data_IF_857420686488
#
_entry.id   IF_857420686488
#
_cell.length_a   1.000
_cell.length_b   1.000
_cell.length_c   1.000
_cell.angle_alpha   90.00
_cell.angle_beta   90.00
_cell.angle_gamma   90.00
#
_symmetry.space_group_name_H-M   'P 1'
#
loop_
_entity.id
_entity.type
_entity.pdbx_description
1 polymer ?
#
# COMPACT_ATOMS: atom_id res chain seq x y z
N UNK A 1 -6.92 -19.82 61.57
CA UNK A 1 -5.95 -19.29 60.26
C UNK A 1 -5.93 -19.19 58.93
N UNK A 2 -5.88 -17.89 58.46
CA UNK A 2 -6.19 -16.89 57.35
C UNK A 2 -6.32 -18.01 56.03
N UNK A 3 -6.95 -17.60 55.05
CA UNK A 3 -7.62 -16.10 53.96
C UNK A 3 -7.42 -16.62 52.33
N UNK A 4 -8.50 -16.18 51.88
CA UNK A 4 -8.72 -15.33 50.69
C UNK A 4 -9.79 -15.73 49.63
N UNK A 5 -10.49 -14.42 49.83
CA UNK A 5 -10.80 -13.23 49.14
C UNK A 5 -11.38 -13.71 47.80
N UNK A 6 -13.04 -13.64 47.49
CA UNK A 6 -13.79 -13.91 46.37
C UNK A 6 -13.93 -12.21 46.81
N UNK A 7 -13.38 -11.26 45.41
CA UNK A 7 -14.24 -10.07 45.19
C UNK A 7 -14.71 -10.18 43.98
N UNK A 8 -16.44 -10.06 43.51
CA UNK A 8 -17.04 -9.78 42.71
C UNK A 8 -16.84 -7.73 42.34
N UNK A 9 -17.33 -7.88 41.16
CA UNK A 9 -16.91 -6.55 40.38
C UNK A 9 -18.05 -5.42 41.08
N UNK A 10 -17.69 -4.35 40.85
CA UNK A 10 -18.38 -3.16 41.48
C UNK A 10 -20.12 -3.01 40.81
N UNK A 11 -21.11 -3.25 41.25
CA UNK A 11 -22.58 -2.88 41.01
C UNK A 11 -22.50 -1.04 40.42
N UNK A 12 -23.18 -0.90 39.23
CA UNK A 12 -23.42 0.42 39.09
C UNK A 12 -24.12 0.63 39.68
N UNK A 13 -24.64 1.67 40.85
CA UNK A 13 -25.75 2.05 41.20
C UNK A 13 -25.53 3.76 41.37
N UNK A 14 -27.34 4.34 41.01
CA UNK A 14 -27.88 5.06 39.86
C UNK A 14 -27.41 6.67 41.06
N UNK A 15 -26.44 7.60 40.73
CA UNK A 15 -27.24 9.14 41.19
C UNK A 15 -27.65 9.71 39.88
N UNK A 16 -29.27 9.76 39.72
CA UNK A 16 -29.63 10.94 39.48
C UNK A 16 -29.55 12.38 39.90
N UNK A 17 -28.92 13.30 39.40
CA UNK A 17 -29.33 14.83 39.27
C UNK A 17 -28.57 15.34 38.45
N UNK A 18 -28.95 15.95 37.18
CA UNK A 18 -28.94 17.19 36.48
C UNK A 18 -27.09 17.72 36.16
N UNK A 19 -26.85 17.30 35.23
CA UNK A 19 -25.99 17.49 34.53
C UNK A 19 -26.48 17.52 33.14
N UNK A 20 -26.57 18.42 32.46
CA UNK A 20 -27.24 18.39 31.27
C UNK A 20 -25.96 18.63 30.24
N UNK A 21 -24.62 17.48 30.89
CA UNK A 21 -23.62 17.13 29.84
C UNK A 21 -24.25 16.29 28.83
N UNK A 22 -24.77 17.17 27.54
CA UNK A 22 -25.63 16.18 26.60
C UNK A 22 -25.76 15.11 26.08
N UNK A 23 -26.04 13.71 26.26
CA UNK A 23 -25.92 12.38 25.49
C UNK A 23 -25.20 12.42 24.49
N UNK A 24 -25.47 13.45 23.48
CA UNK A 24 -24.79 13.63 22.04
C UNK A 24 -23.29 14.06 22.18
N UNK A 25 -23.13 14.78 23.28
CA UNK A 25 -21.49 14.47 23.33
C UNK A 25 -21.02 13.23 23.67
N UNK A 26 -21.27 12.61 24.26
CA UNK A 26 -20.80 11.20 24.37
C UNK A 26 -20.50 10.55 23.63
N UNK A 27 -22.01 10.29 22.62
CA UNK A 27 -21.76 9.78 21.39
C UNK A 27 -21.12 10.30 20.28
N UNK A 28 -20.90 11.49 20.26
CA UNK A 28 -20.18 11.91 18.84
C UNK A 28 -18.59 11.67 19.64
N UNK A 29 -18.37 11.48 21.00
CA UNK A 29 -17.38 11.23 20.86
C UNK A 29 -16.63 9.61 20.34
N UNK A 30 -17.58 9.04 20.95
CA UNK A 30 -17.56 7.32 20.85
C UNK A 30 -17.65 7.32 19.31
N UNK A 31 -18.71 8.29 18.35
CA UNK A 31 -18.50 8.38 16.83
C UNK A 31 -16.98 8.04 16.12
N UNK A 32 -16.42 9.06 16.58
CA UNK A 32 -15.06 10.05 16.59
C UNK A 32 -14.29 8.61 16.78
N UNK A 33 -14.15 8.58 17.50
CA UNK A 33 -12.98 6.95 18.06
C UNK A 33 -13.38 5.57 17.63
N UNK A 34 -14.84 5.26 17.04
CA UNK A 34 -14.95 4.42 16.10
C UNK A 34 -14.42 4.38 14.78
N UNK A 35 -14.47 5.37 14.11
CA UNK A 35 -14.20 6.15 12.85
C UNK A 35 -12.50 5.77 12.82
N UNK A 36 -12.08 6.14 14.00
CA UNK A 36 -10.72 6.63 13.74
C UNK A 36 -10.12 5.12 13.74
N UNK A 37 -10.78 4.67 14.78
CA UNK A 37 -10.26 2.48 14.69
C UNK A 37 -10.71 2.47 13.16
N UNK A 38 -11.50 2.45 12.20
CA UNK A 38 -11.59 2.17 11.18
C UNK A 38 -11.02 2.26 10.42
N UNK A 39 -10.46 3.60 10.03
CA UNK A 39 -9.54 4.33 9.25
C UNK A 39 -7.88 3.43 10.01
N UNK A 40 -7.63 3.35 10.82
CA UNK A 40 -6.23 2.92 11.61
C UNK A 40 -6.43 1.34 11.05
N UNK A 41 -7.43 0.44 11.02
CA UNK A 41 -7.48 -0.67 10.55
C UNK A 41 -7.50 -0.97 9.35
N UNK A 42 -7.93 -0.02 8.34
CA UNK A 42 -7.68 0.01 6.88
C UNK A 42 -6.20 0.61 6.36
N UNK A 43 -6.22 1.24 6.74
CA UNK A 43 -4.35 1.67 6.64
C UNK A 43 -3.38 0.66 6.86
N UNK A 44 -3.62 -0.08 8.10
CA UNK A 44 -2.91 -1.22 8.56
C UNK A 44 -3.25 -2.43 7.52
N UNK A 45 -4.52 -3.07 6.99
CA UNK A 45 -4.51 -3.58 6.20
C UNK A 45 -3.87 -3.35 4.88
N UNK A 46 -3.88 -1.99 4.37
CA UNK A 46 -3.34 -1.72 3.00
C UNK A 46 -1.67 -1.68 3.31
N UNK A 47 -1.22 -1.43 4.03
CA UNK A 47 0.02 -1.67 4.30
C UNK A 47 0.33 -3.26 4.37
N UNK A 48 -0.04 -4.29 4.78
CA UNK A 48 -0.07 -5.64 5.16
C UNK A 48 -0.38 -6.01 3.23
N UNK A 49 -1.10 -5.63 2.86
CA UNK A 49 -1.58 -6.04 0.99
C UNK A 49 -0.13 -5.25 0.45
N UNK A 50 0.29 -4.34 0.85
CA UNK A 50 1.70 -3.65 -0.01
C UNK A 50 2.99 -4.62 0.34
N UNK A 51 2.77 -5.04 1.61
CA UNK A 51 4.11 -6.00 2.02
C UNK A 51 4.29 -7.55 1.46
N UNK A 52 3.11 -7.60 1.46
CA UNK A 52 2.85 -9.11 0.57
C UNK A 52 3.13 -9.01 -0.48
N UNK A 53 2.45 -8.05 -1.41
CA UNK A 53 2.59 -7.59 -2.99
C UNK A 53 4.38 -7.65 -3.47
N UNK A 54 4.80 -6.92 -2.75
CA UNK A 54 6.45 -6.66 -3.10
C UNK A 54 7.41 -7.68 -2.43
N UNK A 55 6.48 -9.02 -1.17
CA UNK A 55 7.11 -10.27 -1.36
C UNK A 55 7.73 -11.27 -2.36
N UNK A 56 8.64 -10.71 -2.87
CA UNK A 56 9.39 -11.92 -4.15
C UNK A 56 9.71 -13.15 -3.47
N UNK A 57 9.47 -14.05 -4.26
CA UNK A 57 10.50 -15.62 -3.50
C UNK A 57 11.91 -15.29 -4.06
N UNK A 58 12.63 -16.01 -2.92
CA UNK A 58 14.02 -16.02 -3.13
C UNK A 58 14.93 -15.99 -4.64
N UNK A 59 13.96 -17.32 -5.37
CA UNK A 59 14.60 -17.67 -6.47
C UNK A 59 14.66 -16.72 -7.58
N UNK A 60 14.04 -15.30 -7.22
CA UNK A 60 14.10 -14.24 -8.32
C UNK A 60 15.32 -13.63 -7.71
N UNK A 61 16.19 -13.40 -7.09
CA UNK A 61 17.59 -12.79 -6.37
C UNK A 61 18.90 -13.55 -6.58
N UNK A 62 18.61 -15.08 -7.56
CA UNK A 62 19.42 -15.47 -8.09
C UNK A 62 19.57 -15.24 -9.60
N UNK A 63 20.91 -16.01 -10.23
CA UNK A 63 21.18 -15.80 -11.19
C UNK A 63 19.97 -16.75 -12.22
N UNK A 64 19.72 -16.18 -13.59
CA UNK A 64 18.95 -17.61 -14.48
C UNK A 64 17.59 -18.33 -13.59
N UNK A 65 16.98 -16.77 -13.06
CA UNK A 65 16.05 -17.72 -12.22
C UNK A 65 14.77 -18.02 -12.99
N UNK A 66 14.51 -17.84 -14.71
CA UNK A 66 13.35 -17.88 -15.41
C UNK A 66 14.20 -18.96 -16.56
N UNK A 67 15.25 -19.20 -16.37
CA UNK A 67 16.24 -20.72 -17.45
C UNK A 67 16.26 -19.89 -18.61
N UNK A 68 16.62 -18.52 -18.44
CA UNK A 68 16.46 -17.90 -19.95
C UNK A 68 18.04 -16.41 -20.09
N UNK A 69 18.81 -16.83 -18.82
CA UNK A 69 19.35 -15.92 -18.38
C UNK A 69 19.39 -14.58 -17.73
N UNK A 70 18.26 -14.51 -17.08
CA UNK A 70 17.53 -13.31 -15.74
C UNK A 70 18.54 -12.55 -15.65
N UNK A 71 18.83 -11.87 -15.03
CA UNK A 71 19.25 -11.03 -13.43
C UNK A 71 18.95 -10.68 -12.78
N UNK A 72 19.54 -11.44 -11.23
CA UNK A 72 18.93 -10.93 -10.00
C UNK A 72 18.11 -9.89 -9.63
N UNK A 73 17.28 -10.37 -9.02
CA UNK A 73 16.40 -8.75 -8.96
C UNK A 73 16.90 -8.05 -7.55
N UNK A 74 17.36 -6.74 -7.75
CA UNK A 74 18.31 -6.41 -5.97
C UNK A 74 17.51 -6.19 -5.33
N UNK A 75 17.86 -6.55 -3.51
CA UNK A 75 17.00 -6.00 -2.74
C UNK A 75 16.44 -4.90 -2.92
N UNK A 76 17.47 -3.55 -2.97
CA UNK A 76 17.70 -2.42 -3.43
C UNK A 76 16.10 -1.70 -4.01
N UNK A 77 15.74 -2.75 -5.55
CA UNK A 77 14.52 -2.41 -6.33
C UNK A 77 13.52 -2.92 -5.20
N UNK A 78 13.26 -3.71 -4.46
CA UNK A 78 12.06 -4.16 -4.01
C UNK A 78 11.45 -3.30 -2.92
N UNK A 79 12.84 -2.52 -1.97
CA UNK A 79 12.40 -1.37 -1.17
C UNK A 79 11.69 -0.23 -2.00
N UNK A 80 12.61 0.46 -3.45
CA UNK A 80 12.07 0.99 -4.14
C UNK A 80 10.60 0.78 -4.06
N UNK A 81 9.94 -0.06 -4.71
CA UNK A 81 8.82 -0.57 -5.32
C UNK A 81 8.00 -0.16 -3.75
N UNK A 82 8.24 -0.86 -2.85
CA UNK A 82 7.85 -1.02 -1.21
C UNK A 82 7.52 0.89 -1.31
N UNK A 83 8.35 1.51 -1.19
CA UNK A 83 8.50 3.10 -0.73
C UNK A 83 7.20 3.68 -1.75
N UNK A 84 7.46 3.51 -3.12
CA UNK A 84 6.31 3.85 -4.22
C UNK A 84 5.28 3.47 -3.38
N UNK A 85 4.83 2.29 -3.20
CA UNK A 85 3.56 1.94 -3.13
C UNK A 85 2.80 2.33 -2.03
N UNK A 86 4.25 2.59 -0.39
CA UNK A 86 3.31 3.49 0.41
C UNK A 86 3.19 4.82 0.03
N UNK A 87 3.77 5.38 -0.74
CA UNK A 87 3.29 6.80 -1.20
C UNK A 87 2.24 7.17 -2.29
N UNK A 88 1.62 5.47 -2.62
CA UNK A 88 0.82 5.62 -3.85
C UNK A 88 -0.91 6.51 -3.37
N UNK A 89 -1.64 6.94 -3.86
CA UNK A 89 -3.15 7.24 -3.21
C UNK A 89 -3.91 6.04 -3.07
N UNK A 90 -4.14 6.14 -2.08
CA UNK A 90 -5.50 5.22 -1.90
C UNK A 90 -6.45 4.92 -2.96
N UNK A 91 -6.89 6.23 -3.74
CA UNK A 91 -7.54 5.76 -4.97
C UNK A 91 -7.41 5.13 -6.34
N UNK A 92 -6.13 5.38 -6.39
CA UNK A 92 -5.42 4.33 -7.22
C UNK A 92 -5.29 2.97 -7.04
N UNK A 93 -5.72 1.96 -7.88
CA UNK A 93 -5.67 0.60 -8.12
C UNK A 93 -4.26 0.20 -7.35
N UNK A 94 -4.29 -0.92 -7.12
CA UNK A 94 -2.99 -2.05 -6.53
C UNK A 94 -2.51 -2.06 -7.84
N UNK A 95 -1.35 -2.10 -8.13
CA UNK A 95 -0.65 -2.93 -9.54
C UNK A 95 -0.46 -4.27 -9.14
N UNK A 96 -0.23 -4.88 -10.09
CA UNK A 96 0.92 -6.40 -9.95
C UNK A 96 2.01 -6.42 -10.30
N UNK A 97 2.61 -7.29 -9.39
CA UNK A 97 4.05 -7.18 -9.20
C UNK A 97 4.93 -8.22 -10.48
N UNK A 98 5.41 -7.43 -11.48
CA UNK A 98 6.20 -7.94 -12.46
C UNK A 98 8.14 -8.39 -11.68
N UNK A 99 8.26 -9.45 -11.64
CA UNK A 99 9.96 -9.76 -11.81
C UNK A 99 10.19 -9.56 -13.33
N UNK A 100 11.14 -8.80 -13.70
CA UNK A 100 11.70 -8.45 -15.18
C UNK A 100 13.30 -9.30 -15.04
N UNK A 101 13.38 -9.84 -16.45
CA UNK A 101 14.64 -10.43 -17.23
C UNK A 101 15.66 -9.55 -16.66
N UNK A 102 15.42 -8.07 -17.22
CA UNK A 102 17.04 -7.33 -16.89
C UNK A 102 17.31 -7.00 -15.12
N UNK A 103 16.80 -7.59 -14.51
CA UNK A 103 17.04 -7.51 -13.08
C UNK A 103 16.13 -6.45 -11.90
N UNK A 104 15.31 -6.00 -13.15
CA UNK A 104 14.25 -4.70 -12.58
C UNK A 104 13.13 -5.51 -11.48
N UNK A 105 12.45 -4.38 -11.07
CA UNK A 105 10.89 -5.40 -10.44
C UNK A 105 10.07 -4.04 -11.22
N UNK A 106 9.03 -4.69 -12.16
CA UNK A 106 7.72 -3.91 -12.23
C UNK A 106 6.32 -4.08 -11.37
N UNK A 107 5.81 -2.61 -11.50
CA UNK A 107 4.62 -2.64 -10.98
C UNK A 107 3.90 -2.18 -12.26
N UNK A 108 2.76 -3.29 -12.49
CA UNK A 108 2.28 -3.06 -13.73
C UNK A 108 0.60 -2.75 -13.43
N UNK A 109 -0.15 -1.49 -14.28
CA UNK A 109 -1.41 -1.25 -13.70
C UNK A 109 -2.15 -1.67 -15.01
N UNK A 110 -2.73 -2.84 -15.49
CA UNK A 110 -3.15 -3.44 -16.97
C UNK A 110 -4.93 -3.40 -16.97
N UNK A 111 -5.13 -2.65 -18.09
CA UNK A 111 -7.00 -2.98 -18.17
C UNK A 111 -6.94 -3.79 -19.44
N UNK A 112 -6.32 -3.35 -20.32
CA UNK A 112 -6.50 -4.56 -21.70
C UNK A 112 -5.39 -4.68 -22.63
N UNK A 113 -5.52 -4.68 -23.67
CA UNK A 113 -3.77 -4.96 -24.79
C UNK A 113 -3.51 -3.32 -24.82
N UNK A 114 -4.70 -2.83 -25.03
CA UNK A 114 -4.38 -0.84 -25.11
C UNK A 114 -4.59 -0.26 -23.90
N UNK A 115 -4.32 -0.61 -23.07
CA UNK A 115 -4.28 0.12 -21.62
C UNK A 115 -3.53 -0.50 -20.89
N UNK A 116 -2.10 0.00 -20.72
CA UNK A 116 -1.26 -0.15 -19.63
C UNK A 116 -0.26 -0.02 -19.12
N UNK A 117 0.29 0.27 -18.45
CA UNK A 117 1.15 1.06 -17.69
C UNK A 117 2.00 0.23 -16.88
N UNK A 118 3.70 0.56 -16.77
CA UNK A 118 4.47 -0.30 -16.16
C UNK A 118 5.20 0.84 -15.44
N UNK A 119 5.78 0.55 -14.10
CA UNK A 119 7.04 1.47 -13.52
C UNK A 119 7.88 0.13 -13.09
N UNK A 120 9.19 0.57 -13.04
CA UNK A 120 9.93 -0.57 -13.04
C UNK A 120 11.41 -0.11 -12.34
N UNK A 121 11.53 -0.45 -11.47
CA UNK A 121 12.55 -0.03 -10.42
C UNK A 121 13.82 -1.27 -10.34
N UNK A 122 15.67 -0.69 -10.31
CA UNK A 122 16.50 -1.38 -10.53
C UNK A 122 17.27 -1.19 -9.05
N UNK A 123 16.78 -0.83 -8.00
CA UNK A 123 17.17 -0.18 -7.26
C UNK A 123 18.84 0.81 -7.16
N UNK A 124 18.52 2.22 -7.85
CA UNK A 124 19.52 3.20 -8.13
C UNK A 124 18.33 4.48 -7.68
N UNK A 125 17.74 4.31 -7.49
CA UNK A 125 16.73 5.66 -7.97
C UNK A 125 16.26 5.94 -8.69
N UNK A 126 16.93 5.74 -9.74
CA UNK A 126 15.83 6.07 -10.84
C UNK A 126 14.71 5.09 -11.66
N UNK A 127 13.70 5.50 -11.63
CA UNK A 127 12.55 4.69 -12.51
C UNK A 127 12.49 4.38 -13.75
N UNK A 128 12.20 3.62 -14.34
CA UNK A 128 11.75 3.32 -16.05
C UNK A 128 10.12 3.24 -15.95
N UNK A 129 9.78 3.88 -16.48
CA UNK A 129 8.21 3.92 -17.35
C UNK A 129 7.94 3.06 -18.45
N UNK A 130 7.53 2.44 -18.86
CA UNK A 130 6.92 2.23 -19.72
C UNK A 130 5.25 2.43 -19.68
N UNK A 131 4.40 2.07 -20.92
CA UNK A 131 3.07 2.17 -21.19
C UNK A 131 2.30 2.13 -22.72
N UNK A 132 1.25 1.77 -22.67
CA UNK A 132 0.61 1.99 -23.54
C UNK A 132 -0.87 2.57 -23.54
N UNK A 133 -1.32 3.67 -24.19
CA UNK A 133 -2.54 3.67 -23.68
C UNK A 133 -3.33 4.30 -24.91
N UNK A 134 -3.94 3.99 -25.54
CA UNK A 134 -4.71 3.91 -26.96
C UNK A 134 -3.21 3.61 -28.13
N UNK A 135 -3.10 4.66 -28.35
CA UNK A 135 -2.59 4.95 -29.58
C UNK A 135 -1.21 5.86 -29.10
N UNK A 136 -1.22 6.61 -27.27
CA UNK A 136 0.21 6.90 -27.28
C UNK A 136 1.17 5.95 -26.31
N UNK A 137 2.03 5.95 -26.48
CA UNK A 137 3.28 5.04 -26.13
C UNK A 137 4.11 5.60 -25.17
N UNK A 138 4.57 5.79 -23.92
CA UNK A 138 5.35 5.91 -22.69
C UNK A 138 6.65 5.45 -22.86
N UNK A 139 8.02 6.26 -22.67
CA UNK A 139 9.20 5.82 -22.70
C UNK A 139 9.48 6.23 -21.75
N UNK A 140 10.57 5.93 -20.81
CA UNK A 140 11.49 6.77 -20.58
C UNK A 140 11.88 6.47 -19.05
N UNK A 141 13.19 7.15 -18.53
CA UNK A 141 13.29 7.05 -17.10
C UNK A 141 12.73 8.43 -16.12
N UNK A 142 12.33 7.93 -15.17
CA UNK A 142 11.47 9.41 -14.01
C UNK A 142 12.18 9.26 -13.34
N UNK A 143 12.51 10.21 -12.62
CA UNK A 143 13.50 10.44 -11.11
C UNK A 143 11.63 10.31 -9.90
N UNK A 144 12.04 9.77 -8.83
CA UNK A 144 11.32 10.26 -8.14
C UNK A 144 11.75 10.81 -6.49
N UNK A 145 11.49 11.65 -5.82
CA UNK A 145 12.37 12.23 -4.96
C UNK A 145 11.06 12.09 -3.64
N UNK A 146 10.91 12.97 -2.95
CA UNK A 146 9.73 13.32 -1.76
C UNK A 146 8.51 12.71 -2.08
N UNK A 147 8.09 12.77 -3.58
CA UNK A 147 6.61 12.40 -4.14
C UNK A 147 6.94 12.04 -5.43
N UNK A 148 5.52 11.14 -5.42
CA UNK A 148 5.44 10.53 -6.87
C UNK A 148 5.05 11.81 -7.85
N UNK A 149 5.64 11.31 -8.89
CA UNK A 149 5.94 12.88 -9.74
C UNK A 149 4.05 12.90 -10.68
N UNK A 150 3.73 13.94 -10.69
CA UNK A 150 1.46 13.67 -10.79
C UNK A 150 1.70 13.39 -12.52
N UNK A 151 3.10 13.19 -13.19
CA UNK A 151 2.80 12.41 -14.56
C UNK A 151 2.23 11.01 -14.79
N UNK A 152 3.08 9.93 -13.65
CA UNK A 152 2.98 8.67 -12.93
C UNK A 152 1.68 8.83 -12.59
N UNK A 153 0.97 9.32 -11.84
CA UNK A 153 -0.77 9.22 -11.37
C UNK A 153 -1.51 9.53 -12.50
N UNK A 154 -1.04 10.38 -13.55
CA UNK A 154 -2.00 10.73 -14.72
C UNK A 154 -1.82 9.51 -15.43
N UNK A 155 -0.55 9.04 -15.30
CA UNK A 155 -0.95 7.98 -16.73
C UNK A 155 -1.18 6.43 -16.26
N UNK A 156 -1.37 5.91 -14.62
CA UNK A 156 -1.93 4.75 -14.04
C UNK A 156 -3.66 5.38 -14.16
N UNK A 157 -4.06 6.71 -14.04
CA UNK A 157 -5.45 6.62 -14.10
C UNK A 157 -5.75 6.79 -15.21
N UNK A 158 -5.21 7.15 -16.35
CA UNK A 158 -5.43 6.63 -17.82
C UNK A 158 -5.58 4.97 -18.00
N UNK A 159 -5.30 4.24 -17.66
CA UNK A 159 -4.90 2.80 -17.74
C UNK A 159 -6.64 2.71 -17.47
N UNK A 160 -7.59 3.36 -16.80
CA UNK A 160 -8.94 3.01 -16.36
C UNK A 160 -9.95 4.01 -16.53
N UNK A 161 -9.87 4.70 -17.35
CA UNK A 161 -10.58 5.61 -17.86
C UNK A 161 -11.41 5.05 -19.10
#
# INVERSE_FOLDING_TARGET
MSLATVNPLPVYDLFSSSSKFSQRDLNESDEKEARRWEDLASEQKRLEKIDAIVTLPQQYREKNWDGLEAEPIPAAAIQEARIFLRKLPSSIPMPEVIPEPDGYLGLEWYANKWLLYVVSFNGTGVLSCSGLIGSERIYGPRYMDERIPAEILRNIAKVFL
#
